data_IF_797039043963
#
_entry.id   IF_797039043963
#
_cell.length_a   1.000
_cell.length_b   1.000
_cell.length_c   1.000
_cell.angle_alpha   90.00
_cell.angle_beta   90.00
_cell.angle_gamma   90.00
#
_symmetry.space_group_name_H-M   'P 1'
#
loop_
_entity.id
_entity.type
_entity.pdbx_description
1 polymer ?
#
# COMPACT_ATOMS: atom_id res chain seq x y z
N UNK A 1 1.41 23.62 42.74
CA UNK A 1 1.94 22.51 41.61
C UNK A 1 2.51 23.94 40.38
N UNK A 2 3.52 23.95 40.39
CA UNK A 2 3.93 25.00 39.24
C UNK A 2 3.54 24.72 38.08
N UNK A 3 3.13 25.40 36.71
CA UNK A 3 2.61 25.41 35.90
C UNK A 3 3.89 24.59 35.16
N UNK A 4 5.03 24.41 34.89
CA UNK A 4 6.01 23.19 34.43
C UNK A 4 5.72 21.84 34.80
N UNK A 5 5.22 21.87 35.98
CA UNK A 5 4.28 20.03 36.70
C UNK A 5 3.07 20.23 36.17
N UNK A 6 2.26 21.38 36.07
CA UNK A 6 1.44 21.11 34.85
C UNK A 6 1.06 20.54 33.61
N UNK A 7 1.87 21.41 33.29
CA UNK A 7 2.13 20.82 31.48
C UNK A 7 2.92 19.78 31.42
N UNK A 8 3.81 19.30 32.37
CA UNK A 8 4.35 17.47 32.53
C UNK A 8 3.07 16.88 32.70
N UNK A 9 2.09 16.86 33.26
CA UNK A 9 0.92 16.02 34.29
C UNK A 9 0.39 15.84 33.09
N UNK A 10 -0.46 17.07 32.16
CA UNK A 10 -1.49 17.16 31.24
C UNK A 10 -0.34 16.43 29.74
N UNK A 11 0.98 16.38 29.87
CA UNK A 11 1.39 15.77 28.40
C UNK A 11 1.60 14.36 28.53
N UNK A 12 1.73 14.20 30.08
CA UNK A 12 1.51 12.36 30.11
C UNK A 12 0.09 11.72 30.04
N UNK A 13 -0.97 12.69 30.15
CA UNK A 13 -2.37 12.28 29.78
C UNK A 13 -2.12 12.17 28.48
N UNK A 14 -1.85 12.93 27.84
CA UNK A 14 -2.00 12.69 25.66
C UNK A 14 -0.47 13.39 25.48
N UNK A 15 -0.59 13.59 23.96
CA UNK A 15 0.65 13.81 23.47
C UNK A 15 0.79 15.15 22.82
N UNK A 16 0.09 16.47 23.70
CA UNK A 16 0.34 17.66 23.52
C UNK A 16 1.24 18.37 22.88
N UNK A 17 1.37 19.48 21.99
CA UNK A 17 2.35 19.99 21.71
C UNK A 17 2.83 21.00 23.22
N UNK A 18 4.11 21.28 23.67
CA UNK A 18 4.54 22.33 24.89
C UNK A 18 3.76 23.27 24.93
N UNK A 19 3.89 23.98 23.57
CA UNK A 19 3.06 25.20 23.81
C UNK A 19 1.54 25.12 23.63
N UNK A 20 1.05 24.29 22.99
CA UNK A 20 -0.27 24.41 23.53
C UNK A 20 -0.66 24.23 24.51
N UNK A 21 0.04 23.15 25.28
CA UNK A 21 -0.80 22.45 26.37
C UNK A 21 -0.22 23.73 27.39
N UNK A 22 0.95 24.77 27.09
CA UNK A 22 1.09 26.11 28.58
C UNK A 22 -0.33 26.95 27.98
N UNK A 23 -0.67 26.93 26.84
CA UNK A 23 -1.48 27.90 26.33
C UNK A 23 -3.15 27.45 26.90
N UNK A 24 -3.38 26.12 26.48
CA UNK A 24 -4.40 25.60 26.97
C UNK A 24 -4.70 25.61 29.22
N UNK A 25 -3.32 25.39 29.35
CA UNK A 25 -3.63 25.50 30.79
C UNK A 25 -3.60 26.92 31.62
N UNK A 26 -3.35 27.78 30.59
CA UNK A 26 -3.75 29.27 31.17
C UNK A 26 -4.61 29.66 30.88
N UNK A 27 -5.36 29.88 29.71
CA UNK A 27 -6.76 29.76 29.93
C UNK A 27 -7.75 29.17 30.53
N UNK A 28 -7.62 28.05 31.10
CA UNK A 28 -7.94 27.41 32.21
C UNK A 28 -7.58 27.28 33.47
N UNK A 29 -6.86 28.32 34.01
CA UNK A 29 -6.31 28.94 35.36
C UNK A 29 -5.82 27.15 35.58
N UNK A 30 -5.26 26.77 34.76
CA UNK A 30 -4.40 25.60 35.22
C UNK A 30 -5.06 24.45 35.71
N UNK A 31 -6.32 24.07 35.52
CA UNK A 31 -6.71 22.79 35.34
C UNK A 31 -6.43 21.91 34.24
N UNK A 32 -6.42 20.99 34.83
CA UNK A 32 -5.39 19.82 33.75
C UNK A 32 -6.53 19.34 33.13
N UNK A 33 -7.43 18.39 33.57
CA UNK A 33 -8.36 17.87 33.34
C UNK A 33 -9.34 18.51 31.90
N UNK A 34 -9.94 19.76 32.35
CA UNK A 34 -10.51 20.82 31.46
C UNK A 34 -9.23 21.26 30.16
N UNK A 35 -8.10 21.45 30.21
CA UNK A 35 -7.23 21.67 29.82
C UNK A 35 -6.98 20.32 28.55
N UNK A 36 -6.86 18.89 28.86
CA UNK A 36 -6.86 17.62 28.83
C UNK A 36 -8.34 17.72 27.75
N UNK A 37 -9.04 17.73 28.46
CA UNK A 37 -11.01 17.56 27.33
C UNK A 37 -10.99 18.90 26.18
N UNK A 38 -10.59 19.63 26.14
CA UNK A 38 -10.72 20.82 25.45
C UNK A 38 -9.90 20.35 24.03
N UNK A 39 -8.62 19.82 24.75
CA UNK A 39 -7.26 19.64 23.23
C UNK A 39 -8.16 18.08 22.48
N UNK A 40 -8.71 16.94 23.74
CA UNK A 40 -9.12 16.19 22.86
C UNK A 40 -10.68 16.30 22.36
N UNK A 41 -11.27 17.12 22.72
CA UNK A 41 -12.23 17.81 21.69
C UNK A 41 -12.16 18.76 20.22
N UNK A 42 -11.06 19.36 20.44
CA UNK A 42 -10.56 20.13 19.01
C UNK A 42 -9.86 18.70 17.99
N UNK A 43 -8.90 17.92 19.26
CA UNK A 43 -8.27 16.72 17.98
C UNK A 43 -9.37 16.33 17.15
N UNK A 44 -10.82 15.72 17.67
CA UNK A 44 -11.68 14.49 17.35
C UNK A 44 -12.10 15.97 16.41
N UNK A 45 -12.18 16.95 15.94
CA UNK A 45 -13.39 17.94 15.50
C UNK A 45 -12.19 18.18 13.96
N UNK A 46 -11.09 18.22 14.51
CA UNK A 46 -9.85 18.32 13.19
C UNK A 46 -10.13 16.51 12.59
N UNK A 47 -9.89 15.47 13.56
CA UNK A 47 -10.10 14.28 12.62
C UNK A 47 -10.75 13.87 11.38
N UNK A 48 -12.39 14.58 12.10
CA UNK A 48 -13.28 14.18 11.61
C UNK A 48 -13.65 15.52 10.11
N UNK A 49 -13.26 16.59 10.62
CA UNK A 49 -12.76 17.02 9.20
C UNK A 49 -12.00 17.05 8.22
N UNK A 50 -10.73 15.94 8.41
CA UNK A 50 -9.73 15.26 7.40
C UNK A 50 -10.60 14.44 7.14
N UNK A 51 -11.26 13.23 7.91
CA UNK A 51 -11.53 12.07 7.15
C UNK A 51 -13.01 11.76 7.21
N UNK A 52 -13.81 12.76 7.60
CA UNK A 52 -15.24 12.80 7.05
C UNK A 52 -16.08 11.31 8.01
N UNK A 53 -14.97 11.00 9.28
CA UNK A 53 -16.16 9.82 9.83
C UNK A 53 -16.95 10.51 10.75
N UNK A 54 -17.50 9.42 11.51
CA UNK A 54 -18.86 9.58 12.38
C UNK A 54 -17.79 10.29 13.81
N UNK A 55 -18.34 10.87 14.83
CA UNK A 55 -17.66 11.25 15.71
C UNK A 55 -17.16 10.01 16.54
N UNK A 56 -17.98 8.95 16.65
CA UNK A 56 -17.52 7.80 17.15
C UNK A 56 -16.74 6.81 17.03
N UNK A 57 -16.62 6.99 15.23
CA UNK A 57 -15.27 6.23 14.82
C UNK A 57 -14.42 7.07 15.13
N UNK A 58 -14.25 8.63 14.87
CA UNK A 58 -12.79 9.53 15.37
C UNK A 58 -12.77 9.22 16.88
N UNK A 59 -13.12 9.12 17.78
CA UNK A 59 -13.02 9.06 19.16
C UNK A 59 -12.62 7.52 19.66
N UNK A 60 -13.15 6.30 19.15
CA UNK A 60 -12.76 4.86 19.13
C UNK A 60 -10.66 4.87 18.73
N UNK A 61 -10.69 5.46 16.96
CA UNK A 61 -9.66 4.72 16.60
C UNK A 61 -8.38 6.43 17.34
N UNK A 62 -8.83 7.48 18.04
CA UNK A 62 -8.10 8.69 19.12
C UNK A 62 -7.61 8.35 19.61
N UNK A 63 -8.68 6.75 20.31
CA UNK A 63 -8.00 5.94 21.93
C UNK A 63 -7.32 5.07 21.71
N UNK A 64 -7.48 4.29 20.59
CA UNK A 64 -6.62 3.35 20.25
C UNK A 64 -5.48 3.55 19.49
N UNK A 65 -4.91 4.81 18.92
CA UNK A 65 -4.07 4.96 18.30
C UNK A 65 -3.20 6.36 19.43
N UNK A 66 -3.89 5.93 20.69
CA UNK A 66 -2.77 6.82 21.93
C UNK A 66 -2.84 8.31 21.73
N UNK A 67 -4.01 8.88 21.14
CA UNK A 67 -4.09 9.97 21.40
C UNK A 67 -3.32 10.96 19.95
N UNK A 68 -2.50 10.20 19.22
CA UNK A 68 -2.01 10.33 17.90
C UNK A 68 -2.97 10.36 16.74
N UNK A 69 -3.01 12.14 16.88
CA UNK A 69 -3.85 12.28 15.57
C UNK A 69 -3.67 11.98 13.96
N UNK A 70 -2.06 12.14 13.54
CA UNK A 70 -1.62 12.01 12.10
C UNK A 70 -2.08 10.18 11.91
N UNK A 71 -2.25 9.60 13.33
CA UNK A 71 -1.70 8.01 12.61
C UNK A 71 -3.54 7.97 12.93
N UNK A 72 -4.51 8.36 13.77
CA UNK A 72 -5.63 8.06 13.81
C UNK A 72 -6.42 8.23 12.56
N UNK A 73 -5.64 9.54 11.95
CA UNK A 73 -6.69 10.23 10.38
C UNK A 73 -5.62 9.22 9.68
N UNK A 74 -4.95 8.42 9.31
CA UNK A 74 -3.98 7.62 8.09
C UNK A 74 -5.15 6.38 8.57
N UNK A 75 -5.10 5.98 9.54
CA UNK A 75 -6.25 4.37 9.91
C UNK A 75 -7.40 4.68 9.82
N UNK A 76 -7.95 5.78 10.01
CA UNK A 76 -9.82 6.20 9.52
C UNK A 76 -9.98 6.00 8.06
N UNK A 77 -8.69 6.69 7.34
CA UNK A 77 -8.75 6.79 5.75
C UNK A 77 -8.76 5.23 5.47
N UNK A 78 -7.96 4.73 5.72
CA UNK A 78 -7.43 3.13 5.49
C UNK A 78 -8.94 2.35 5.78
N UNK A 79 -9.92 2.69 7.07
CA UNK A 79 -10.89 1.48 7.24
C UNK A 79 -11.61 2.40 6.86
N UNK A 80 -12.09 3.36 5.89
CA UNK A 80 -13.43 4.04 5.41
C UNK A 80 -13.04 3.75 3.67
N UNK A 81 -11.68 3.74 3.85
CA UNK A 81 -11.57 3.25 2.04
C UNK A 81 -11.96 1.53 1.80
N UNK A 82 -11.81 0.88 2.75
CA UNK A 82 -12.34 -0.62 2.80
C UNK A 82 -13.74 -0.81 3.36
N UNK A 83 -14.26 -0.21 3.59
CA UNK A 83 -15.55 -0.21 3.97
C UNK A 83 -16.52 0.36 2.75
N UNK A 84 -15.81 1.06 1.68
CA UNK A 84 -16.31 1.76 0.73
C UNK A 84 -15.85 1.16 -0.57
N UNK A 85 -15.20 -0.08 -0.35
CA UNK A 85 -14.64 -1.06 -1.32
C UNK A 85 -15.45 -1.64 -2.05
N UNK A 86 -15.74 -1.57 -3.25
CA UNK A 86 -16.16 -1.94 -4.46
C UNK A 86 -15.52 -3.24 -4.93
N UNK A 87 -15.66 -4.39 -5.09
CA UNK A 87 -14.35 -5.35 -5.93
C UNK A 87 -14.70 -4.85 -7.55
N UNK A 88 -13.48 -5.16 -8.34
CA UNK A 88 -13.28 -4.42 -9.63
C UNK A 88 -14.14 -5.24 -10.55
N UNK A 89 -14.99 -4.95 -11.52
CA UNK A 89 -15.71 -5.71 -12.39
C UNK A 89 -14.95 -6.98 -12.75
N UNK A 90 -14.56 -8.40 -12.74
CA UNK A 90 -14.18 -9.41 -14.01
C UNK A 90 -12.91 -9.28 -13.10
N UNK A 91 -12.23 -8.62 -11.69
CA UNK A 91 -11.30 -8.91 -11.25
C UNK A 91 -11.48 -9.96 -9.93
N UNK A 92 -12.05 -11.50 -10.17
CA UNK A 92 -12.07 -12.37 -9.04
C UNK A 92 -10.79 -13.17 -7.89
N UNK A 93 -11.60 -13.23 -7.16
CA UNK A 93 -10.18 -13.90 -6.29
C UNK A 93 -9.57 -14.93 -6.97
N UNK A 94 -9.93 -15.59 -7.72
CA UNK A 94 -8.93 -16.60 -8.56
C UNK A 94 -8.27 -16.21 -9.72
N UNK A 95 -8.57 -15.39 -10.40
CA UNK A 95 -7.86 -14.33 -10.98
C UNK A 95 -6.42 -13.74 -10.25
N UNK A 96 -6.60 -12.89 -9.08
CA UNK A 96 -6.24 -12.56 -7.96
C UNK A 96 -5.10 -13.36 -7.48
N UNK A 97 -5.52 -14.38 -6.97
CA UNK A 97 -4.47 -15.63 -6.42
C UNK A 97 -3.03 -16.13 -7.49
N UNK A 98 -3.90 -16.36 -8.69
CA UNK A 98 -3.29 -16.72 -9.90
C UNK A 98 -2.39 -15.54 -10.10
N UNK A 99 -2.78 -14.51 -10.57
CA UNK A 99 -1.38 -13.29 -10.63
C UNK A 99 -0.39 -13.38 -9.28
N UNK A 100 -0.83 -13.91 -7.94
CA UNK A 100 0.15 -13.65 -6.89
C UNK A 100 1.16 -14.67 -7.18
N UNK A 101 0.67 -16.12 -7.43
CA UNK A 101 1.34 -16.62 -7.63
C UNK A 101 2.43 -16.66 -8.91
N UNK A 102 1.77 -16.26 -9.73
CA UNK A 102 3.00 -15.88 -10.97
C UNK A 102 3.85 -15.02 -10.54
N UNK A 103 3.43 -13.89 -9.41
CA UNK A 103 4.70 -12.98 -9.10
C UNK A 103 5.37 -13.44 -7.94
N UNK A 104 5.20 -14.55 -7.65
CA UNK A 104 6.16 -15.30 -6.72
C UNK A 104 6.86 -16.48 -7.50
N UNK A 105 6.36 -16.92 -8.56
CA UNK A 105 7.18 -17.51 -9.46
C UNK A 105 8.52 -16.72 -9.99
N UNK A 106 7.88 -15.47 -10.70
CA UNK A 106 8.96 -14.45 -10.89
C UNK A 106 10.01 -13.69 -9.69
N UNK A 107 9.80 -13.61 -8.68
CA UNK A 107 10.34 -13.66 -7.65
C UNK A 107 11.41 -14.97 -7.32
N UNK A 108 11.16 -16.04 -7.65
CA UNK A 108 11.65 -17.22 -7.35
C UNK A 108 13.02 -17.72 -8.37
N UNK A 109 12.54 -17.70 -9.57
CA UNK A 109 12.84 -18.11 -11.04
C UNK A 109 13.28 -17.06 -11.85
N UNK A 110 14.11 -17.20 -12.66
CA UNK A 110 14.36 -16.11 -14.14
C UNK A 110 13.12 -15.64 -14.52
N UNK A 111 12.72 -14.89 -14.72
CA UNK A 111 11.60 -13.75 -15.45
C UNK A 111 11.75 -13.73 -16.20
N UNK A 112 12.59 -13.77 -17.37
CA UNK A 112 12.50 -14.31 -18.88
C UNK A 112 11.77 -15.72 -18.53
N UNK A 113 12.39 -16.60 -18.06
CA UNK A 113 11.52 -18.01 -17.86
C UNK A 113 9.56 -17.97 -17.62
N UNK A 114 9.72 -16.61 -17.07
CA UNK A 114 8.09 -16.50 -16.31
C UNK A 114 7.31 -16.03 -17.60
N UNK A 115 8.00 -15.37 -18.42
CA UNK A 115 7.19 -14.37 -19.72
C UNK A 115 6.44 -15.59 -20.45
N UNK A 116 6.97 -16.91 -20.60
CA UNK A 116 6.17 -18.27 -21.40
C UNK A 116 5.22 -18.90 -20.75
N UNK A 117 4.68 -18.31 -19.33
CA UNK A 117 3.91 -19.18 -18.93
C UNK A 117 2.64 -18.64 -19.41
N UNK A 118 1.84 -19.50 -19.67
CA UNK A 118 0.55 -20.24 -20.23
C UNK A 118 -0.79 -19.13 -19.66
N UNK A 119 -0.46 -18.90 -18.56
CA UNK A 119 -1.65 -17.81 -18.01
C UNK A 119 -1.10 -16.47 -18.06
N UNK A 120 -0.19 -15.84 -18.61
CA UNK A 120 0.43 -14.68 -18.51
C UNK A 120 -0.70 -13.50 -19.07
N UNK A 121 -1.31 -14.06 -20.01
CA UNK A 121 -2.81 -12.87 -20.75
C UNK A 121 -3.62 -12.80 -19.44
N UNK A 122 -3.97 -13.86 -18.30
CA UNK A 122 -4.78 -13.80 -17.57
C UNK A 122 -4.12 -12.75 -16.53
N UNK A 123 -2.58 -12.85 -16.46
CA UNK A 123 -1.94 -12.21 -15.43
C UNK A 123 -2.14 -10.64 -15.62
N UNK A 124 -1.76 -10.54 -17.33
CA UNK A 124 -1.90 -9.27 -18.10
C UNK A 124 -3.48 -8.57 -17.78
N UNK A 125 -4.19 -9.32 -18.16
CA UNK A 125 -5.58 -8.59 -17.95
C UNK A 125 -5.98 -8.17 -16.48
N UNK A 126 -5.76 -9.50 -15.56
CA UNK A 126 -5.86 -8.74 -13.82
C UNK A 126 -4.98 -7.32 -13.67
N UNK A 127 -3.70 -7.23 -13.96
CA UNK A 127 -2.86 -5.97 -13.95
C UNK A 127 -3.55 -5.07 -14.15
N UNK A 128 -4.00 -5.01 -15.47
CA UNK A 128 -4.64 -4.16 -16.22
C UNK A 128 -5.90 -3.48 -15.80
N UNK A 129 -6.95 -4.42 -15.32
CA UNK A 129 -8.02 -3.75 -14.21
C UNK A 129 -7.46 -3.43 -13.27
N UNK A 130 -6.23 -3.36 -12.55
CA UNK A 130 -6.27 -2.47 -10.93
C UNK A 130 -5.76 -1.53 -11.81
N UNK A 131 -6.34 -0.46 -11.16
CA UNK A 131 -5.65 1.16 -11.78
C UNK A 131 -4.19 1.57 -11.43
N UNK A 132 -3.79 1.04 -10.07
CA UNK A 132 -2.62 1.17 -9.58
C UNK A 132 -1.44 0.75 -10.38
N UNK A 133 -1.89 -0.69 -11.30
CA UNK A 133 -0.74 -1.63 -11.82
C UNK A 133 -1.10 -1.42 -13.38
N UNK A 134 -1.46 -0.54 -13.64
CA UNK A 134 -1.35 -0.09 -15.67
C UNK A 134 -0.56 -0.11 -16.00
N UNK A 135 0.46 0.85 -15.49
CA UNK A 135 1.81 1.02 -15.66
C UNK A 135 2.31 -0.14 -15.85
N UNK A 136 2.23 -0.84 -14.89
CA UNK A 136 3.14 -2.46 -14.52
C UNK A 136 2.85 -3.18 -16.03
N UNK A 137 1.80 -3.26 -16.17
CA UNK A 137 0.76 -3.98 -17.95
C UNK A 137 2.07 -3.58 -18.83
N UNK A 138 2.51 -2.13 -19.07
CA UNK A 138 3.17 -1.86 -20.05
C UNK A 138 4.36 -1.94 -19.78
N UNK A 139 4.82 -1.94 -18.99
CA UNK A 139 6.40 -2.52 -18.59
C UNK A 139 6.13 -4.06 -19.16
N UNK A 140 5.01 -4.83 -18.53
CA UNK A 140 5.28 -6.37 -18.53
C UNK A 140 5.51 -7.02 -20.58
N UNK A 141 4.21 -5.90 -21.15
CA UNK A 141 4.49 -6.10 -22.45
C UNK A 141 5.41 -5.66 -23.26
N UNK A 142 6.41 -4.95 -23.14
CA UNK A 142 7.44 -4.16 -23.71
C UNK A 142 8.37 -5.26 -22.99
N UNK A 143 9.00 -5.90 -22.06
CA UNK A 143 9.50 -6.91 -21.33
C UNK A 143 9.67 -8.30 -22.13
N UNK A 144 7.91 -8.83 -22.73
CA UNK A 144 7.88 -9.20 -23.44
C UNK A 144 8.32 -9.36 -25.14
N UNK A 145 8.09 -8.67 -25.44
CA UNK A 145 8.95 -7.66 -26.71
C UNK A 145 10.34 -8.09 -26.86
N UNK A 146 10.98 -7.17 -25.75
CA UNK A 146 12.17 -7.59 -25.81
C UNK A 146 12.89 -8.66 -25.59
N UNK A 147 12.30 -10.14 -25.45
CA UNK A 147 12.38 -10.82 -25.18
C UNK A 147 12.22 -11.90 -26.43
N UNK A 148 11.09 -11.19 -27.08
CA UNK A 148 10.60 -11.74 -28.47
C UNK A 148 11.85 -11.46 -29.66
N UNK A 149 12.26 -10.37 -29.12
CA UNK A 149 13.07 -9.79 -30.13
C UNK A 149 14.51 -9.96 -30.03
N UNK A 150 14.87 -10.48 -28.61
CA UNK A 150 16.45 -11.06 -28.73
C UNK A 150 16.18 -12.79 -28.74
N UNK A 151 15.39 -12.98 -29.03
CA UNK A 151 14.89 -14.79 -29.21
C UNK A 151 14.74 -15.03 -30.15
N UNK A 152 14.21 -13.79 -31.06
CA UNK A 152 14.34 -14.63 -32.51
C UNK A 152 14.89 -15.01 -33.84
N UNK A 153 13.99 -15.95 -34.00
CA UNK A 153 14.85 -16.81 -34.79
C UNK A 153 15.79 -18.19 -33.80
N UNK A 154 14.97 -18.53 -32.70
CA UNK A 154 14.93 -19.75 -31.96
C UNK A 154 14.57 -20.41 -32.33
N UNK A 155 15.37 -21.79 -32.57
CA UNK A 155 15.18 -23.43 -32.86
C UNK A 155 15.86 -23.63 -31.39
N UNK A 156 15.37 -25.08 -31.78
CA UNK A 156 15.21 -25.91 -30.59
C UNK A 156 16.85 -26.64 -30.44
N UNK A 157 17.77 -26.23 -31.43
CA UNK A 157 18.98 -26.42 -31.45
C UNK A 157 20.17 -25.54 -31.34
N UNK A 158 19.49 -24.16 -30.09
CA UNK A 158 20.62 -23.30 -29.66
C UNK A 158 21.58 -23.76 -29.07
N UNK A 159 23.02 -23.56 -29.66
CA UNK A 159 23.78 -24.01 -28.17
C UNK A 159 23.60 -23.68 -27.07
N UNK A 160 24.41 -24.09 -25.98
CA UNK A 160 24.34 -23.51 -24.73
C UNK A 160 25.31 -21.93 -24.62
N UNK A 161 26.01 -22.40 -25.67
CA UNK A 161 27.06 -20.63 -25.41
C UNK A 161 25.88 -19.37 -25.94
N UNK A 162 25.07 -19.74 -27.37
CA UNK A 162 24.19 -18.90 -27.49
C UNK A 162 23.05 -18.60 -26.40
N UNK A 163 22.69 -19.50 -25.76
CA UNK A 163 21.84 -19.43 -24.86
C UNK A 163 22.13 -18.37 -23.88
N UNK A 164 23.34 -18.47 -23.08
CA UNK A 164 24.30 -17.97 -22.08
C UNK A 164 23.85 -16.70 -22.51
N UNK A 165 24.47 -16.07 -23.65
CA UNK A 165 25.17 -14.93 -24.69
C UNK A 165 23.31 -13.88 -24.57
N UNK A 166 22.56 -14.76 -24.89
CA UNK A 166 20.91 -14.03 -25.13
C UNK A 166 20.84 -13.38 -23.56
N UNK A 167 20.47 -14.04 -22.87
CA UNK A 167 19.94 -14.05 -21.55
C UNK A 167 20.75 -13.26 -20.75
N UNK A 168 22.24 -13.16 -20.44
CA UNK A 168 22.83 -12.14 -20.18
C UNK A 168 22.79 -10.52 -20.96
N UNK A 169 22.72 -10.46 -22.96
CA UNK A 169 21.56 -9.48 -22.71
C UNK A 169 20.12 -8.49 -22.86
N UNK A 170 19.49 -10.10 -21.94
CA UNK A 170 18.21 -9.67 -21.79
C UNK A 170 18.40 -8.77 -19.95
N UNK A 171 19.11 -9.80 -19.59
CA UNK A 171 19.43 -9.28 -18.19
C UNK A 171 20.19 -7.54 -17.90
N UNK A 172 20.98 -7.30 -18.82
CA UNK A 172 21.66 -6.34 -19.40
C UNK A 172 20.54 -5.28 -19.74
N UNK A 173 19.79 -5.34 -20.09
CA UNK A 173 18.48 -4.15 -20.77
C UNK A 173 17.97 -3.65 -19.59
N UNK A 174 17.76 -2.23 -19.74
CA UNK A 174 17.53 -1.54 -18.96
C UNK A 174 15.89 -1.88 -18.82
N UNK A 175 15.53 -1.59 -19.46
CA UNK A 175 13.33 -1.84 -19.94
C UNK A 175 13.00 -3.04 -19.47
N UNK A 176 14.09 -4.08 -19.53
CA UNK A 176 13.39 -5.66 -19.11
C UNK A 176 13.63 -5.81 -17.26
N UNK A 177 14.76 -4.93 -16.81
CA UNK A 177 14.98 -4.86 -15.43
C UNK A 177 14.12 -4.00 -14.56
N UNK A 178 13.85 -2.80 -15.17
CA UNK A 178 12.55 -2.07 -14.72
C UNK A 178 11.30 -2.43 -14.62
N UNK A 179 11.31 -3.59 -15.33
CA UNK A 179 9.70 -4.42 -15.70
C UNK A 179 9.51 -5.48 -14.80
N UNK A 180 10.94 -6.17 -14.55
CA UNK A 180 11.71 -6.94 -13.19
C UNK A 180 10.95 -6.07 -11.77
N UNK A 181 11.76 -5.25 -11.85
CA UNK A 181 11.45 -4.43 -10.29
C UNK A 181 9.86 -3.76 -10.52
N UNK A 182 8.94 -3.17 -10.97
CA UNK A 182 8.14 -2.73 -11.39
C UNK A 182 6.89 -4.16 -10.64
N UNK A 183 7.20 -5.53 -11.46
CA UNK A 183 5.89 -6.26 -11.20
C UNK A 183 6.60 -6.52 -9.45
N UNK A 184 7.78 -7.29 -9.30
CA UNK A 184 7.77 -7.54 -7.98
C UNK A 184 7.03 -6.90 -6.90
N UNK A 185 7.47 -5.22 -7.23
CA UNK A 185 6.73 -4.84 -6.01
C UNK A 185 5.13 -4.46 -5.80
N UNK A 186 4.53 -5.11 -7.29
CA UNK A 186 3.43 -5.11 -7.43
C UNK A 186 2.72 -5.99 -6.44
N UNK A 187 3.42 -7.03 -5.93
CA UNK A 187 2.78 -8.16 -5.22
C UNK A 187 2.35 -7.76 -3.69
N UNK A 188 2.52 -6.78 -3.32
CA UNK A 188 1.94 -6.20 -1.85
C UNK A 188 0.56 -5.49 -2.42
N UNK A 189 0.33 -4.77 -3.76
CA UNK A 189 -1.09 -4.39 -4.12
C UNK A 189 -1.81 -5.73 -4.42
N UNK A 190 -1.35 -6.79 -5.12
CA UNK A 190 -2.21 -7.69 -5.20
C UNK A 190 -2.88 -8.32 -3.97
N UNK A 191 -1.54 -8.77 -2.95
CA UNK A 191 -1.84 -9.33 -1.36
C UNK A 191 -3.09 -8.59 -0.63
N UNK A 192 -3.25 -6.95 -0.70
CA UNK A 192 -4.20 -6.23 -0.49
C UNK A 192 -5.35 -6.09 -1.26
N UNK A 193 -5.26 -6.34 -2.13
CA UNK A 193 -6.27 -6.74 -2.72
C UNK A 193 -7.18 -8.28 -3.05
N UNK A 194 -6.29 -8.53 -2.71
CA UNK A 194 -7.25 -10.38 -2.13
C UNK A 194 -7.51 -10.57 -1.04
N UNK A 195 -6.74 -9.46 0.25
CA UNK A 195 -7.24 -9.24 1.34
C UNK A 195 -9.01 -8.85 1.32
N UNK A 196 -9.01 -7.37 0.52
CA UNK A 196 -10.44 -6.43 0.41
C UNK A 196 -11.43 -7.53 0.21
N UNK A 197 -11.15 -8.25 -0.92
CA UNK A 197 -12.36 -9.12 -1.43
C UNK A 197 -12.51 -10.12 -0.59
N UNK A 198 -11.49 -10.77 0.22
CA UNK A 198 -12.25 -12.02 1.36
C UNK A 198 -12.95 -11.09 2.54
N UNK A 199 -12.46 -10.08 2.75
CA UNK A 199 -13.73 -9.28 3.83
C UNK A 199 -14.99 -8.79 3.36
N UNK A 200 -14.65 -8.82 1.65
CA UNK A 200 -16.11 -8.26 1.22
C UNK A 200 -16.85 -9.36 0.81
N UNK A 201 -16.20 -10.93 0.75
CA UNK A 201 -17.60 -12.27 1.27
C UNK A 201 -17.73 -12.60 1.90
N UNK A 202 -17.40 -12.07 3.07
CA UNK A 202 -17.69 -12.72 4.59
C UNK A 202 -18.66 -11.50 5.17
#
# INVERSE_FOLDING_TARGET
MSYKEKVKALRELMPIPMGEALELLKENEGNISVSANLFKAKSLQHIQKETGCSAEMANEFYVKEKFDINRTISFIREELFDLNYKPIPDVTLDRLNKTRSWIAIVQEKDFATSLDYIELDTVIKTLHALPALKDVTINLKKAKKIKETIFKGYSDDLSIDEFVRRNVKLDDDPQFQEAYRRITLSGTIIIDEINRHRRNLS
#
